data_IF_608784655132
#
_entry.id   IF_608784655132
#
_cell.length_a   1.000
_cell.length_b   1.000
_cell.length_c   1.000
_cell.angle_alpha   90.00
_cell.angle_beta   90.00
_cell.angle_gamma   90.00
#
_symmetry.space_group_name_H-M   'P 1'
#
loop_
_entity.id
_entity.type
_entity.pdbx_description
1 polymer ?
#
# COMPACT_ATOMS: atom_id res chain seq x y z
N UNK A 1 6.76 -40.97 -14.71
CA UNK A 1 5.71 -41.90 -14.84
C UNK A 1 4.88 -41.30 -14.94
N UNK A 2 3.41 -40.93 -15.47
CA UNK A 2 2.50 -40.18 -15.26
C UNK A 2 1.62 -40.55 -13.65
N UNK A 3 1.14 -39.41 -13.26
CA UNK A 3 -0.13 -39.16 -12.49
C UNK A 3 -0.89 -39.19 -12.62
N UNK A 4 -2.34 -39.83 -12.39
CA UNK A 4 -3.60 -39.77 -13.09
C UNK A 4 -4.38 -38.38 -12.12
N UNK A 5 -5.02 -37.01 -12.89
CA UNK A 5 -5.50 -36.61 -12.30
C UNK A 5 -7.50 -37.31 -12.13
N UNK A 6 -7.69 -37.29 -11.26
CA UNK A 6 -9.06 -38.05 -10.88
C UNK A 6 -10.41 -36.43 -10.63
N UNK A 7 -11.01 -36.22 -11.86
CA UNK A 7 -12.06 -35.14 -11.11
C UNK A 7 -13.13 -35.45 -10.77
N UNK A 8 -13.67 -35.25 -9.58
CA UNK A 8 -15.21 -35.34 -8.99
C UNK A 8 -15.79 -34.60 -9.05
N UNK A 9 -16.95 -35.00 -9.83
CA UNK A 9 -18.31 -34.48 -9.55
C UNK A 9 -18.89 -34.00 -8.46
N UNK A 10 -19.40 -33.08 -8.35
CA UNK A 10 -20.25 -32.55 -7.28
C UNK A 10 -21.54 -32.62 -7.94
N UNK A 11 -22.41 -33.58 -6.83
CA UNK A 11 -23.82 -33.47 -7.11
C UNK A 11 -24.83 -32.89 -5.72
N UNK A 12 -25.30 -32.07 -6.81
CA UNK A 12 -27.17 -31.48 -5.56
C UNK A 12 -27.35 -32.62 -5.08
N UNK A 13 -28.18 -32.16 -3.66
CA UNK A 13 -29.11 -32.73 -3.09
C UNK A 13 -29.66 -31.96 -1.70
N UNK A 14 -31.24 -31.38 -2.42
CA UNK A 14 -32.04 -30.44 -1.23
C UNK A 14 -32.58 -31.43 -0.73
N UNK A 15 -32.36 -31.41 1.20
CA UNK A 15 -33.23 -31.71 1.95
C UNK A 15 -33.38 -30.68 3.24
N UNK A 16 -34.57 -29.92 3.58
CA UNK A 16 -34.23 -29.36 4.64
C UNK A 16 -35.04 -30.51 5.61
N UNK A 17 -34.38 -30.49 6.71
CA UNK A 17 -35.12 -30.33 8.57
C UNK A 17 -34.99 -29.56 9.43
N UNK A 18 -35.66 -28.85 9.85
CA UNK A 18 -35.99 -28.07 10.83
C UNK A 18 -35.61 -29.29 12.47
N UNK A 19 -35.36 -28.71 13.33
CA UNK A 19 -34.69 -29.49 14.10
C UNK A 19 -34.33 -27.96 15.70
N UNK A 20 -35.07 -28.02 16.50
CA UNK A 20 -34.53 -26.84 17.66
C UNK A 20 -34.26 -27.56 18.57
N UNK A 21 -33.19 -28.22 19.37
CA UNK A 21 -32.80 -28.30 20.43
C UNK A 21 -31.69 -27.60 21.51
N UNK A 22 -32.16 -27.72 22.75
CA UNK A 22 -31.29 -26.82 24.13
C UNK A 22 -30.19 -27.20 23.81
N UNK A 23 -29.40 -25.94 24.79
CA UNK A 23 -27.95 -25.90 25.31
C UNK A 23 -28.14 -27.35 26.17
N UNK A 24 -26.83 -27.75 26.22
CA UNK A 24 -26.19 -28.28 27.48
C UNK A 24 -24.17 -28.28 26.91
N UNK A 25 -23.60 -27.46 27.20
CA UNK A 25 -22.33 -27.10 27.38
C UNK A 25 -21.37 -28.31 28.16
N UNK A 26 -20.50 -28.89 26.86
CA UNK A 26 -19.21 -29.05 27.41
C UNK A 26 -18.34 -29.09 26.65
N UNK A 27 -17.89 -28.09 27.23
CA UNK A 27 -16.00 -27.64 26.66
C UNK A 27 -15.02 -29.15 27.05
N UNK A 28 -14.50 -29.84 25.80
CA UNK A 28 -13.43 -30.14 26.29
C UNK A 28 -12.43 -29.73 25.00
N UNK A 29 -11.56 -29.09 26.32
CA UNK A 29 -10.45 -28.03 25.49
C UNK A 29 -9.60 -29.33 25.28
N UNK A 30 -9.12 -29.68 24.30
CA UNK A 30 -7.80 -29.87 23.84
C UNK A 30 -6.71 -28.68 23.87
N UNK A 31 -6.00 -28.50 25.21
CA UNK A 31 -4.79 -27.53 25.17
C UNK A 31 -3.91 -28.21 23.63
N UNK A 32 -3.95 -27.35 23.16
CA UNK A 32 -2.85 -27.41 21.74
C UNK A 32 -1.28 -27.09 22.76
N UNK A 33 -0.95 -27.97 22.35
CA UNK A 33 0.83 -28.07 22.73
C UNK A 33 1.63 -26.48 21.98
N UNK A 34 1.82 -25.74 23.25
CA UNK A 34 2.20 -24.52 23.07
C UNK A 34 3.72 -24.88 22.35
N UNK A 35 4.21 -26.19 21.49
CA UNK A 35 5.54 -26.40 21.02
C UNK A 35 4.99 -27.15 19.40
N UNK A 36 4.12 -27.04 19.25
CA UNK A 36 3.24 -27.80 17.74
C UNK A 36 3.84 -26.84 16.78
N UNK A 37 4.72 -26.74 16.26
CA UNK A 37 5.13 -26.24 14.87
C UNK A 37 4.10 -25.55 13.84
N UNK A 38 3.05 -26.50 13.61
CA UNK A 38 1.85 -26.78 12.84
C UNK A 38 0.29 -26.04 13.39
N UNK A 39 0.78 -25.66 14.83
CA UNK A 39 -0.48 -24.97 15.59
C UNK A 39 -1.02 -23.62 14.38
N UNK A 40 -2.26 -23.36 14.06
CA UNK A 40 -2.53 -22.56 13.15
C UNK A 40 -2.56 -21.52 14.27
N UNK A 41 -2.07 -20.30 14.18
CA UNK A 41 -2.08 -19.59 15.16
C UNK A 41 -3.97 -18.72 14.63
N UNK A 42 -5.11 -19.27 15.77
CA UNK A 42 -5.97 -18.35 15.79
C UNK A 42 -5.92 -17.20 15.28
N UNK A 43 -6.60 -16.62 14.69
CA UNK A 43 -6.99 -15.01 14.38
C UNK A 43 -7.97 -14.78 15.33
N UNK A 44 -7.06 -14.14 16.22
CA UNK A 44 -7.82 -13.52 17.39
C UNK A 44 -9.50 -12.81 17.65
N UNK A 45 -10.11 -13.20 17.52
CA UNK A 45 -11.56 -12.46 16.94
C UNK A 45 -11.34 -11.07 17.80
N UNK A 46 -12.16 -10.44 16.36
CA UNK A 46 -12.37 -9.02 17.16
C UNK A 46 -13.53 -8.47 18.09
N UNK A 47 -13.03 -8.32 19.52
CA UNK A 47 -13.46 -8.09 20.73
C UNK A 47 -15.06 -6.98 20.20
N UNK A 48 -16.17 -7.35 20.25
CA UNK A 48 -17.04 -6.70 19.53
C UNK A 48 -18.05 -6.33 20.85
N UNK A 49 -17.41 -6.59 22.34
CA UNK A 49 -18.33 -6.58 23.08
C UNK A 49 -17.28 -5.35 24.30
N UNK A 50 -16.12 -5.19 24.58
CA UNK A 50 -15.46 -3.78 24.75
C UNK A 50 -15.30 -2.63 24.18
N UNK A 51 -16.54 -1.92 24.26
CA UNK A 51 -16.19 -0.58 23.16
C UNK A 51 -16.62 0.69 24.29
N UNK A 52 -15.59 1.54 24.47
CA UNK A 52 -15.64 2.91 25.37
C UNK A 52 -16.07 3.90 24.88
N UNK A 53 -16.48 3.93 22.96
CA UNK A 53 -16.39 4.85 22.53
C UNK A 53 -18.25 5.72 22.67
N UNK A 54 -18.23 6.68 23.10
CA UNK A 54 -19.22 7.55 22.96
C UNK A 54 -20.05 8.26 21.37
N UNK A 55 -20.94 7.57 21.03
CA UNK A 55 -21.40 7.58 20.01
C UNK A 55 -22.46 8.58 20.40
N UNK A 56 -23.03 9.69 19.62
CA UNK A 56 -23.69 10.48 19.14
C UNK A 56 -24.74 10.30 18.62
N UNK A 57 -25.35 9.89 19.44
CA UNK A 57 -27.15 9.28 19.19
C UNK A 57 -27.78 11.05 17.93
N UNK A 58 -27.56 12.11 18.04
CA UNK A 58 -28.18 12.82 17.57
C UNK A 58 -27.66 12.48 15.94
N UNK A 59 -26.88 11.80 15.30
CA UNK A 59 -26.24 11.86 14.06
C UNK A 59 -27.25 10.58 13.64
N UNK A 60 -27.91 9.98 14.10
CA UNK A 60 -28.33 8.78 14.14
C UNK A 60 -29.46 8.96 12.36
N UNK A 61 -29.14 8.14 11.51
CA UNK A 61 -30.82 8.90 10.36
C UNK A 61 -29.68 9.47 9.47
N UNK A 62 -27.91 9.71 9.74
CA UNK A 62 -27.69 11.16 8.60
C UNK A 62 -26.95 9.39 7.61
N UNK A 63 -27.31 9.69 6.41
CA UNK A 63 -26.33 8.91 5.45
C UNK A 63 -24.89 9.70 4.64
N UNK A 64 -23.72 9.29 4.66
CA UNK A 64 -22.38 9.62 3.90
C UNK A 64 -21.89 8.64 3.01
N UNK A 65 -21.45 9.31 2.27
CA UNK A 65 -20.52 7.86 1.22
C UNK A 65 -19.09 8.23 1.18
N UNK A 66 -18.46 7.43 1.19
CA UNK A 66 -16.83 7.47 1.24
C UNK A 66 -16.68 6.47 0.16
N UNK A 67 -15.87 7.83 -0.57
CA UNK A 67 -15.15 7.10 -2.27
C UNK A 67 -13.87 6.31 -1.41
N UNK A 68 -13.76 5.31 -2.02
CA UNK A 68 -12.89 4.21 -1.80
C UNK A 68 -12.09 3.72 -3.36
N UNK A 69 -10.32 4.37 -3.20
CA UNK A 69 -9.50 4.25 -4.39
C UNK A 69 -8.25 2.95 -3.48
N UNK A 70 -8.59 2.45 -2.89
CA UNK A 70 -7.90 1.00 -2.23
C UNK A 70 -8.70 -0.08 -2.67
N UNK A 71 -8.73 -0.89 -3.55
CA UNK A 71 -9.46 -1.96 -4.20
C UNK A 71 -9.57 -3.22 -2.95
N UNK A 72 -8.27 -3.23 -2.55
CA UNK A 72 -8.02 -4.51 -2.00
C UNK A 72 -8.80 -4.75 -0.44
N UNK A 73 -9.10 -3.37 0.05
CA UNK A 73 -9.87 -3.33 1.51
C UNK A 73 -11.66 -3.05 1.56
N UNK A 74 -11.87 -2.87 0.29
CA UNK A 74 -13.22 -2.50 -0.76
C UNK A 74 -14.45 -3.42 0.37
N UNK A 75 -14.10 -4.29 0.42
CA UNK A 75 -15.37 -5.61 1.59
C UNK A 75 -14.70 -5.35 2.66
N UNK A 76 -13.43 -5.24 3.11
CA UNK A 76 -13.28 -5.03 4.94
C UNK A 76 -13.92 -3.68 5.37
N UNK A 77 -14.21 -2.65 3.93
CA UNK A 77 -14.09 -0.97 4.45
C UNK A 77 -16.04 -1.13 4.59
N UNK A 78 -16.46 -1.66 4.09
CA UNK A 78 -17.82 -2.34 3.99
C UNK A 78 -18.19 -2.95 5.11
N UNK A 79 -17.54 -3.58 5.82
CA UNK A 79 -18.05 -4.20 6.65
C UNK A 79 -17.72 -3.64 8.35
N UNK A 80 -16.95 -2.74 7.98
CA UNK A 80 -16.48 -1.55 9.35
C UNK A 80 -17.65 -0.11 8.76
N UNK A 81 -17.79 -0.12 8.01
CA UNK A 81 -19.17 0.52 7.42
C UNK A 81 -20.76 0.25 8.03
N UNK A 82 -20.81 -1.23 7.83
CA UNK A 82 -22.09 -2.09 8.87
C UNK A 82 -21.75 -1.95 10.20
N UNK A 83 -20.72 -2.06 10.82
CA UNK A 83 -20.34 -1.92 12.17
C UNK A 83 -20.74 -0.80 12.71
N UNK A 84 -20.27 -0.02 12.31
CA UNK A 84 -20.23 1.72 12.56
C UNK A 84 -21.64 2.12 12.51
N UNK A 85 -22.60 1.50 11.70
CA UNK A 85 -24.21 2.13 11.43
C UNK A 85 -24.84 1.26 12.65
N UNK A 86 -24.56 -0.04 12.75
CA UNK A 86 -25.25 -0.94 13.84
C UNK A 86 -24.63 -0.12 15.32
N UNK A 87 -24.10 0.76 15.40
CA UNK A 87 -23.87 1.70 17.12
C UNK A 87 -24.11 2.81 16.56
N UNK A 88 -23.59 3.39 15.86
CA UNK A 88 -23.67 4.76 15.78
C UNK A 88 -25.47 5.38 14.85
N UNK A 89 -25.97 4.50 14.03
CA UNK A 89 -26.82 4.95 13.66
C UNK A 89 -26.69 5.56 11.84
N UNK A 90 -25.67 5.46 11.89
CA UNK A 90 -25.12 6.28 10.60
C UNK A 90 -25.19 5.76 9.72
N UNK A 91 -26.09 5.70 8.20
CA UNK A 91 -25.71 4.92 7.45
C UNK A 91 -24.31 5.10 6.49
N UNK A 92 -23.61 4.49 6.13
CA UNK A 92 -22.37 4.80 5.38
C UNK A 92 -22.06 3.65 3.84
N UNK A 93 -22.08 4.35 2.88
CA UNK A 93 -22.01 4.10 1.14
C UNK A 93 -20.74 3.70 0.94
N UNK A 94 -20.13 2.87 0.86
CA UNK A 94 -19.01 2.89 0.39
C UNK A 94 -18.76 2.72 -1.71
N UNK A 95 -18.23 3.52 -1.92
CA UNK A 95 -18.62 3.94 -3.35
C UNK A 95 -16.66 3.31 -3.77
N UNK A 96 -16.52 2.16 -4.64
CA UNK A 96 -15.42 1.96 -5.25
C UNK A 96 -15.37 2.83 -6.47
N UNK A 97 -13.83 3.12 -6.40
CA UNK A 97 -12.89 3.49 -8.19
C UNK A 97 -12.42 2.06 -8.94
N UNK A 98 -12.89 2.15 -9.80
CA UNK A 98 -12.30 1.20 -10.95
C UNK A 98 -11.38 1.12 -11.41
N UNK A 99 -10.50 0.36 -11.23
CA UNK A 99 -8.91 0.06 -11.14
C UNK A 99 -8.31 0.30 -12.67
N UNK A 100 -7.60 1.55 -12.56
CA UNK A 100 -7.04 2.10 -13.97
C UNK A 100 -7.91 3.36 -13.97
N UNK A 101 -8.66 3.70 -13.51
CA UNK A 101 -9.43 5.23 -13.27
C UNK A 101 -8.48 5.98 -12.50
N UNK A 102 -7.99 7.18 -12.45
CA UNK A 102 -7.19 8.20 -11.82
C UNK A 102 -8.38 8.58 -10.88
N UNK A 103 -7.69 8.50 -9.46
CA UNK A 103 -8.63 9.04 -8.25
C UNK A 103 -8.60 10.46 -8.12
N UNK A 104 -7.73 10.92 -8.94
CA UNK A 104 -8.17 12.99 -8.97
C UNK A 104 -9.12 12.62 -9.55
N UNK A 105 -8.96 12.35 -10.93
CA UNK A 105 -9.45 12.91 -12.06
C UNK A 105 -11.59 12.01 -11.72
N UNK A 106 -11.70 11.33 -10.89
CA UNK A 106 -12.61 10.66 -10.10
C UNK A 106 -13.53 11.56 -9.42
N UNK A 107 -12.81 12.21 -8.68
CA UNK A 107 -13.18 13.06 -7.38
C UNK A 107 -13.47 14.62 -7.72
N UNK A 108 -12.30 15.32 -8.81
CA UNK A 108 -13.22 16.23 -9.53
C UNK A 108 -14.22 16.62 -10.63
N UNK A 109 -14.49 15.23 -11.09
CA UNK A 109 -15.68 15.12 -11.53
C UNK A 109 -16.73 15.22 -11.04
N UNK A 110 -16.55 13.83 -9.93
CA UNK A 110 -17.80 14.05 -8.99
C UNK A 110 -18.02 15.58 -8.34
N UNK A 111 -17.09 16.19 -8.16
CA UNK A 111 -17.42 17.83 -7.78
C UNK A 111 -17.81 18.22 -8.93
N UNK A 112 -17.62 18.27 -10.10
CA UNK A 112 -18.44 19.24 -11.34
C UNK A 112 -19.95 18.67 -11.80
N UNK A 113 -20.01 17.87 -10.91
CA UNK A 113 -21.30 16.85 -11.21
C UNK A 113 -22.12 17.12 -10.41
N UNK A 114 -21.83 18.13 -9.46
CA UNK A 114 -22.43 18.49 -7.93
C UNK A 114 -22.95 17.50 -6.77
N UNK A 115 -21.75 16.36 -6.88
CA UNK A 115 -22.05 14.91 -6.61
C UNK A 115 -20.87 14.19 -5.53
N UNK A 116 -19.98 15.27 -5.08
CA UNK A 116 -18.67 14.41 -4.54
C UNK A 116 -19.28 13.92 -3.22
N UNK A 117 -18.51 12.86 -2.99
CA UNK A 117 -18.19 12.11 -1.68
C UNK A 117 -18.17 12.80 -0.46
N UNK A 118 -19.01 12.48 0.54
CA UNK A 118 -18.44 12.92 1.57
C UNK A 118 -17.29 13.00 1.77
N UNK A 119 -16.70 11.87 2.09
CA UNK A 119 -15.34 11.34 2.70
C UNK A 119 -14.41 10.66 0.90
N UNK A 120 -13.50 10.95 0.82
CA UNK A 120 -12.48 10.74 -0.11
C UNK A 120 -11.29 9.98 0.48
N UNK A 121 -11.06 8.24 -0.16
CA UNK A 121 -9.87 8.20 0.15
C UNK A 121 -8.56 8.52 -1.03
N UNK A 122 -8.20 9.27 -0.79
CA UNK A 122 -6.78 9.41 -1.98
C UNK A 122 -5.45 9.58 -1.24
N UNK A 123 -4.73 9.69 -2.90
CA UNK A 123 -3.31 10.20 -2.32
C UNK A 123 -2.94 10.87 -1.58
N UNK A 124 -1.73 11.15 -0.86
CA UNK A 124 -1.18 12.86 -0.49
C UNK A 124 -1.24 13.46 -1.35
N UNK A 125 -0.60 13.56 -2.60
CA UNK A 125 -0.61 14.40 -3.84
C UNK A 125 -1.84 14.63 -4.26
N UNK A 126 -3.09 13.87 -4.36
CA UNK A 126 -4.43 14.17 -4.36
C UNK A 126 -5.02 15.78 -3.36
N UNK A 127 -5.01 14.86 -2.25
CA UNK A 127 -5.10 15.90 -1.86
C UNK A 127 -4.59 16.99 -1.40
N UNK A 128 -3.36 17.17 -1.89
CA UNK A 128 -2.44 18.32 -1.42
C UNK A 128 -3.17 19.37 -2.83
N UNK A 129 -3.73 18.78 -3.84
CA UNK A 129 -3.94 19.64 -5.27
C UNK A 129 -5.68 19.99 -5.18
N UNK A 130 -6.11 19.48 -3.82
CA UNK A 130 -7.51 19.89 -4.19
C UNK A 130 -7.65 20.35 -2.59
N UNK A 131 -7.41 20.31 -1.40
CA UNK A 131 -7.49 20.80 -0.20
C UNK A 131 -8.04 21.82 0.12
N UNK A 132 -7.58 23.23 -0.32
CA UNK A 132 -7.62 24.37 -0.01
C UNK A 132 -8.79 25.22 -0.69
N UNK A 133 -9.21 24.03 -1.62
CA UNK A 133 -10.69 24.63 -2.24
C UNK A 133 -11.87 23.63 -2.29
N UNK A 134 -11.40 22.38 -1.37
CA UNK A 134 -12.49 21.20 -1.40
C UNK A 134 -12.83 21.20 0.11
N UNK A 135 -11.75 20.85 0.64
CA UNK A 135 -11.43 20.05 1.93
C UNK A 135 -11.84 20.92 3.29
N UNK A 136 -12.69 20.28 4.43
CA UNK A 136 -12.49 20.36 5.72
C UNK A 136 -11.40 20.77 6.44
N UNK A 137 -10.88 21.98 6.68
CA UNK A 137 -9.85 21.90 8.30
C UNK A 137 -10.07 21.00 9.32
N UNK A 138 -9.28 20.17 9.60
CA UNK A 138 -9.77 19.38 10.38
C UNK A 138 -8.26 19.25 10.99
N UNK A 139 -7.58 20.57 11.74
CA UNK A 139 -6.54 21.11 12.59
C UNK A 139 -6.76 20.87 13.97
N UNK A 140 -8.21 20.89 13.80
CA UNK A 140 -8.87 20.88 15.71
C UNK A 140 -8.78 19.35 16.13
N UNK A 141 -9.04 18.44 15.32
CA UNK A 141 -9.67 17.20 15.64
C UNK A 141 -8.99 16.60 16.74
N UNK A 142 -8.68 16.05 17.59
CA UNK A 142 -8.58 15.35 18.90
C UNK A 142 -6.99 14.36 18.16
N UNK A 143 -7.60 13.59 16.98
CA UNK A 143 -6.62 12.96 16.61
C UNK A 143 -5.49 13.00 15.85
N UNK A 144 -5.01 14.38 15.62
CA UNK A 144 -4.01 15.32 14.95
C UNK A 144 -3.03 15.18 16.05
N UNK A 145 -3.31 15.00 17.40
CA UNK A 145 -2.23 14.50 18.39
C UNK A 145 -1.63 13.74 18.59
N UNK A 146 -2.88 12.21 18.14
CA UNK A 146 -2.23 10.73 18.34
C UNK A 146 -0.92 10.59 16.85
N UNK A 147 -1.75 11.44 15.32
CA UNK A 147 -0.79 10.83 14.33
C UNK A 147 -0.02 12.10 14.02
N UNK A 148 0.98 13.18 14.71
CA UNK A 148 1.31 14.38 14.91
C UNK A 148 2.82 14.19 13.31
N UNK A 149 3.31 12.87 13.87
CA UNK A 149 4.51 12.84 12.91
C UNK A 149 4.36 12.21 11.26
N UNK A 150 2.82 11.56 11.27
CA UNK A 150 2.27 11.79 10.00
C UNK A 150 0.93 12.37 9.33
N UNK A 151 0.93 13.81 9.96
CA UNK A 151 0.09 14.34 9.28
C UNK A 151 0.68 15.37 8.08
N UNK A 152 -0.32 15.63 6.97
CA UNK A 152 0.03 16.04 5.69
C UNK A 152 -0.31 17.70 5.99
N UNK A 153 0.35 18.80 6.31
CA UNK A 153 -0.31 19.71 6.48
C UNK A 153 0.26 20.95 5.01
N UNK A 154 -0.55 21.57 5.01
CA UNK A 154 -0.78 22.58 3.67
C UNK A 154 -0.88 23.80 4.45
N UNK A 155 -0.09 24.81 4.11
CA UNK A 155 -0.02 26.00 4.81
C UNK A 155 -0.30 25.79 6.14
N UNK A 156 0.29 24.87 6.98
CA UNK A 156 0.12 24.42 8.65
C UNK A 156 -1.18 24.53 8.83
N UNK A 157 -2.35 23.79 8.40
CA UNK A 157 -3.47 23.79 8.37
C UNK A 157 -3.61 21.82 8.07
N UNK A 158 -4.41 20.89 8.61
CA UNK A 158 -4.66 19.29 8.35
C UNK A 158 -5.53 19.51 7.71
N UNK A 159 -6.03 19.23 6.67
CA UNK A 159 -6.89 18.91 5.38
C UNK A 159 -7.40 17.38 5.24
N UNK A 160 -6.92 16.56 5.55
CA UNK A 160 -7.00 15.02 5.62
C UNK A 160 -6.89 14.60 7.24
N UNK A 161 -7.21 13.26 7.05
CA UNK A 161 -7.35 12.18 8.38
C UNK A 161 -5.97 11.20 7.12
N UNK A 162 -5.00 10.99 7.89
CA UNK A 162 -4.30 9.41 7.74
C UNK A 162 -4.38 8.34 7.93
N UNK A 163 -4.74 7.65 6.55
CA UNK A 163 -5.69 6.86 7.16
C UNK A 163 -4.42 5.34 7.53
N UNK A 164 -3.41 5.24 6.71
CA UNK A 164 -2.61 4.37 6.64
C UNK A 164 -1.04 4.17 6.43
N UNK A 165 -0.34 4.10 7.17
CA UNK A 165 0.86 4.04 6.87
C UNK A 165 1.34 2.55 6.13
N UNK A 166 2.04 2.71 4.95
CA UNK A 166 2.78 1.77 3.50
C UNK A 166 3.97 1.84 3.59
N UNK A 167 4.29 0.51 3.58
CA UNK A 167 6.24 0.99 2.95
C UNK A 167 6.17 -0.31 2.19
N UNK A 168 6.81 -0.31 1.28
CA UNK A 168 7.52 -0.84 -0.45
C UNK A 168 9.12 -0.72 -0.20
N UNK A 169 8.94 -1.83 -0.54
CA UNK A 169 10.65 -2.51 -1.25
C UNK A 169 10.58 -4.05 -1.96
N UNK A 170 11.90 -4.99 -1.58
CA UNK A 170 11.45 -6.02 -2.32
C UNK A 170 11.03 -6.71 -1.44
N UNK A 171 9.92 -7.31 -1.38
CA UNK A 171 9.25 -8.51 -0.70
C UNK A 171 10.22 -9.89 -1.19
N UNK A 172 9.88 -10.57 -0.51
CA UNK A 172 11.04 -12.49 -0.58
C UNK A 172 10.13 -13.31 0.25
N UNK A 173 9.84 -14.25 -0.29
CA UNK A 173 9.19 -15.79 0.43
C UNK A 173 10.65 -16.23 0.62
N UNK A 174 10.71 -16.13 1.97
CA UNK A 174 11.88 -16.59 2.51
C UNK A 174 11.84 -18.17 2.55
N UNK A 175 11.01 -18.93 2.80
CA UNK A 175 11.13 -20.54 2.35
C UNK A 175 11.93 -20.71 1.12
N UNK A 176 11.29 -20.04 0.21
CA UNK A 176 11.40 -20.58 -1.46
C UNK A 176 12.64 -20.46 -1.79
N UNK A 177 13.25 -18.43 -1.46
CA UNK A 177 15.21 -19.10 -0.92
C UNK A 177 15.51 -20.17 -0.34
N UNK A 178 15.17 -20.58 0.55
CA UNK A 178 16.16 -21.48 1.45
C UNK A 178 15.71 -22.69 0.91
N UNK A 179 14.33 -23.19 0.42
CA UNK A 179 14.59 -24.36 -0.58
C UNK A 179 15.48 -24.46 -1.76
N UNK A 180 15.64 -23.30 -2.61
CA UNK A 180 16.28 -23.17 -3.85
C UNK A 180 17.60 -23.26 -3.70
N UNK A 181 18.33 -22.61 -2.12
CA UNK A 181 19.56 -22.58 -2.14
C UNK A 181 20.20 -24.41 -1.52
N UNK A 182 19.42 -24.54 -0.57
CA UNK A 182 19.43 -25.85 0.11
C UNK A 182 20.38 -25.02 1.59
N UNK A 183 20.25 -24.00 2.00
CA UNK A 183 20.86 -23.24 3.37
C UNK A 183 19.58 -22.18 3.99
N UNK A 184 20.14 -21.84 5.23
CA UNK A 184 19.69 -20.74 5.94
C UNK A 184 19.89 -19.38 4.85
N UNK A 185 18.73 -18.72 5.16
CA UNK A 185 18.67 -17.04 4.44
C UNK A 185 18.30 -16.15 5.81
N UNK A 186 19.21 -15.09 5.63
CA UNK A 186 19.36 -14.40 7.16
C UNK A 186 18.79 -12.98 5.75
N UNK A 187 18.13 -12.20 6.25
CA UNK A 187 17.51 -11.07 5.17
C UNK A 187 19.04 -9.67 5.51
N UNK A 188 19.46 -10.10 6.83
CA UNK A 188 20.35 -8.97 7.26
C UNK A 188 21.77 -9.35 6.28
N UNK A 189 22.27 -10.02 6.32
CA UNK A 189 23.25 -10.71 5.34
C UNK A 189 23.62 -9.84 4.22
N UNK A 190 22.02 -9.20 2.89
CA UNK A 190 21.88 -8.73 2.06
C UNK A 190 22.43 -7.12 2.44
N UNK A 191 23.46 -6.18 2.07
CA UNK A 191 23.56 -5.24 2.59
C UNK A 191 23.58 -3.92 1.69
N UNK A 192 23.91 -4.57 0.48
CA UNK A 192 24.84 -3.68 -0.73
C UNK A 192 23.78 -4.15 -2.07
N UNK A 193 24.07 -3.38 -3.33
CA UNK A 193 23.52 -4.00 -4.46
C UNK A 193 24.00 -5.18 -4.98
N UNK A 194 25.74 -5.04 -4.30
CA UNK A 194 26.36 -6.35 -5.28
C UNK A 194 25.52 -7.54 -4.35
N UNK A 195 25.66 -7.72 -3.24
CA UNK A 195 25.19 -8.67 -2.51
C UNK A 195 23.72 -9.08 -2.92
N UNK A 196 23.08 -7.91 -3.01
CA UNK A 196 21.50 -8.67 -3.94
C UNK A 196 21.74 -9.36 -5.15
N UNK A 197 22.51 -8.83 -5.87
CA UNK A 197 22.72 -9.18 -7.36
C UNK A 197 23.60 -10.60 -7.22
N UNK A 198 24.63 -10.93 -6.14
CA UNK A 198 24.71 -12.49 -6.05
C UNK A 198 24.11 -13.42 -5.32
N UNK A 199 23.13 -12.91 -4.72
CA UNK A 199 21.80 -13.84 -3.99
C UNK A 199 21.00 -13.83 -5.52
N UNK A 200 20.45 -12.97 -6.32
CA UNK A 200 20.33 -13.36 -7.32
C UNK A 200 20.59 -14.46 -8.22
N UNK A 201 21.88 -14.21 -8.53
CA UNK A 201 22.64 -15.31 -9.49
C UNK A 201 22.98 -16.31 -9.09
N UNK A 202 22.96 -16.53 -7.60
CA UNK A 202 22.86 -17.75 -6.63
C UNK A 202 21.65 -18.48 -6.89
N UNK A 203 20.50 -17.57 -6.82
CA UNK A 203 19.03 -18.74 -6.92
C UNK A 203 19.22 -19.14 -8.59
N UNK A 204 19.88 -18.32 -9.38
CA UNK A 204 19.63 -18.68 -10.91
C UNK A 204 20.17 -19.85 -11.06
N UNK A 205 21.73 -20.18 -10.66
CA UNK A 205 22.62 -21.03 -10.51
C UNK A 205 22.23 -22.45 -9.96
N UNK A 206 21.07 -22.36 -9.04
CA UNK A 206 20.74 -23.41 -8.83
C UNK A 206 19.07 -23.69 -8.98
N UNK A 207 18.88 -23.33 -10.16
CA UNK A 207 17.62 -23.42 -11.29
C UNK A 207 16.13 -22.43 -11.28
N UNK A 208 16.38 -21.39 -10.32
CA UNK A 208 15.81 -20.36 -10.65
C UNK A 208 15.80 -19.08 -11.39
N UNK A 209 15.58 -19.79 -12.62
CA UNK A 209 16.28 -18.51 -13.76
C UNK A 209 16.29 -17.09 -13.72
N UNK A 210 14.90 -16.48 -12.79
CA UNK A 210 14.24 -15.52 -13.13
C UNK A 210 13.85 -15.13 -11.71
N UNK A 211 14.10 -14.75 -10.80
CA UNK A 211 14.08 -14.82 -9.20
C UNK A 211 12.72 -13.89 -8.58
N UNK A 212 12.72 -12.54 -9.81
CA UNK A 212 12.19 -11.49 -9.59
C UNK A 212 10.17 -11.48 -10.11
N UNK A 213 9.62 -10.92 -9.78
CA UNK A 213 8.54 -10.69 -10.23
C UNK A 213 8.48 -8.71 -10.30
N UNK A 214 8.19 -8.23 -11.32
CA UNK A 214 8.12 -6.68 -12.02
C UNK A 214 6.81 -6.16 -12.47
N UNK A 215 5.88 -5.45 -11.69
CA UNK A 215 5.06 -4.84 -11.84
C UNK A 215 4.99 -3.97 -13.19
N UNK A 216 4.01 -4.11 -13.87
CA UNK A 216 4.06 -3.32 -15.05
C UNK A 216 2.98 -2.01 -14.69
N UNK A 217 2.91 -1.88 -13.84
CA UNK A 217 1.61 -0.63 -13.67
C UNK A 217 2.05 0.42 -13.75
N UNK A 218 1.56 1.86 -14.54
CA UNK A 218 2.45 2.92 -14.33
C UNK A 218 2.46 3.51 -13.09
N UNK A 219 1.33 3.10 -11.95
CA UNK A 219 1.78 3.66 -10.61
C UNK A 219 2.74 3.15 -9.87
N UNK A 220 3.07 1.43 -10.14
CA UNK A 220 4.35 0.74 -9.63
C UNK A 220 5.24 1.34 -10.07
N UNK A 221 5.72 1.91 -11.66
CA UNK A 221 6.57 2.34 -12.24
C UNK A 221 7.03 3.58 -11.64
N UNK A 222 5.80 4.50 -12.05
CA UNK A 222 6.48 6.11 -11.99
C UNK A 222 5.86 6.54 -10.91
N UNK A 223 5.11 5.93 -9.58
CA UNK A 223 4.99 6.43 -8.28
C UNK A 223 6.17 5.41 -7.42
N UNK A 224 5.82 4.20 -7.63
CA UNK A 224 6.71 3.40 -6.27
C UNK A 224 8.30 3.43 -6.70
N UNK A 225 8.70 3.53 -7.92
CA UNK A 225 10.07 2.86 -8.17
C UNK A 225 10.70 3.78 -8.33
N UNK A 226 10.12 5.15 -9.44
CA UNK A 226 10.96 6.28 -9.85
C UNK A 226 10.95 7.18 -8.41
N UNK A 227 9.85 7.31 -7.99
CA UNK A 227 10.35 8.11 -6.83
C UNK A 227 11.53 8.16 -5.69
N UNK A 228 11.98 6.82 -5.93
CA UNK A 228 13.38 6.83 -5.05
C UNK A 228 14.25 7.54 -5.21
N UNK A 229 14.23 8.26 -6.58
CA UNK A 229 15.31 9.37 -6.90
C UNK A 229 15.20 10.56 -5.67
N UNK A 230 13.85 10.78 -5.95
CA UNK A 230 13.67 12.15 -4.93
C UNK A 230 13.84 11.82 -3.08
N UNK A 231 12.66 10.79 -2.72
CA UNK A 231 12.92 10.35 -1.65
C UNK A 231 13.85 9.70 -1.05
N UNK A 232 14.99 9.76 -2.16
CA UNK A 232 16.72 8.72 -1.18
C UNK A 232 17.67 9.72 -1.02
N UNK A 233 17.35 10.77 -1.72
CA UNK A 233 18.11 11.94 -1.82
C UNK A 233 18.83 12.02 0.28
N UNK A 234 17.65 12.55 0.98
CA UNK A 234 18.34 12.10 2.70
C UNK A 234 17.35 12.01 3.38
N UNK A 235 16.04 10.82 2.72
CA UNK A 235 15.04 9.87 3.88
C UNK A 235 14.50 11.08 4.42
N UNK A 236 13.75 12.40 3.90
CA UNK A 236 12.94 13.14 4.20
C UNK A 236 12.35 13.66 3.25
N UNK A 237 10.77 14.56 3.40
CA UNK A 237 10.26 15.10 2.78
C UNK A 237 10.48 15.80 2.97
N UNK A 238 11.20 16.79 3.24
CA UNK A 238 11.80 18.17 2.74
C UNK A 238 12.82 17.80 1.70
N UNK A 239 13.84 16.73 2.04
CA UNK A 239 14.96 16.25 0.54
C UNK A 239 14.37 15.98 -0.28
N UNK A 240 13.45 15.25 -0.29
CA UNK A 240 12.34 15.17 -1.75
C UNK A 240 11.81 16.31 -2.27
N UNK A 241 11.07 17.11 -1.29
CA UNK A 241 10.96 18.74 -1.88
C UNK A 241 12.00 19.48 -2.56
N UNK A 242 12.80 19.01 -2.21
CA UNK A 242 14.21 20.01 -2.53
C UNK A 242 14.55 19.43 -3.75
N UNK A 243 15.19 18.06 -3.86
CA UNK A 243 15.04 17.80 -5.35
C UNK A 243 14.22 17.93 -6.57
N UNK A 244 12.71 17.78 -6.15
CA UNK A 244 11.76 18.62 -6.78
C UNK A 244 11.44 19.24 -7.38
N UNK A 245 11.84 20.82 -6.61
CA UNK A 245 12.17 22.09 -6.92
C UNK A 245 13.24 22.40 -7.64
N UNK A 246 14.74 21.95 -7.57
CA UNK A 246 16.04 22.11 -8.18
C UNK A 246 15.47 21.49 -9.80
N UNK A 247 14.78 20.46 -9.98
CA UNK A 247 14.02 19.93 -11.05
C UNK A 247 13.26 20.95 -11.99
N UNK A 248 11.76 21.81 -10.89
CA UNK A 248 11.35 22.40 -11.71
C UNK A 248 12.03 23.74 -12.23
N UNK A 249 13.25 24.24 -11.10
CA UNK A 249 13.85 25.26 -11.43
C UNK A 249 14.89 25.21 -12.42
N UNK A 250 15.49 24.14 -12.88
CA UNK A 250 15.90 23.60 -14.26
C UNK A 250 17.41 23.72 -13.25
N UNK A 251 17.73 23.99 -12.27
CA UNK A 251 18.88 23.68 -11.43
C UNK A 251 20.13 21.93 -11.33
N UNK A 252 18.89 20.77 -11.29
CA UNK A 252 19.20 19.83 -11.36
C UNK A 252 19.48 18.93 -12.40
N UNK A 253 21.08 19.02 -12.77
CA UNK A 253 20.74 18.18 -13.93
C UNK A 253 21.12 16.69 -13.81
N UNK A 254 19.59 15.85 -14.18
CA UNK A 254 19.46 14.57 -13.70
C UNK A 254 20.49 13.26 -14.36
N UNK A 255 21.22 13.59 -15.60
CA UNK A 255 22.52 12.85 -15.76
C UNK A 255 23.86 12.93 -15.28
N UNK A 256 23.89 13.70 -14.23
CA UNK A 256 24.89 13.96 -13.47
C UNK A 256 24.23 13.82 -11.94
N UNK A 257 23.29 13.29 -11.36
CA UNK A 257 22.31 13.25 -9.97
C UNK A 257 22.82 12.07 -9.62
N UNK A 258 23.51 12.05 -8.79
CA UNK A 258 23.81 10.08 -8.31
C UNK A 258 22.87 9.19 -7.70
N UNK A 259 21.75 9.39 -7.38
CA UNK A 259 20.67 8.98 -7.13
C UNK A 259 20.00 8.46 -8.04
N UNK A 260 20.23 8.81 -9.40
CA UNK A 260 19.42 8.78 -10.91
C UNK A 260 20.59 7.37 -11.31
N UNK A 261 21.53 7.87 -11.08
CA UNK A 261 22.51 6.58 -11.72
C UNK A 261 22.39 5.06 -10.83
N UNK A 262 22.34 5.25 -9.70
CA UNK A 262 22.06 4.48 -8.78
C UNK A 262 20.61 3.72 -8.89
N UNK A 263 19.92 4.28 -9.20
CA UNK A 263 18.09 4.20 -9.43
C UNK A 263 18.59 3.24 -10.52
N UNK A 264 19.01 3.34 -11.48
CA UNK A 264 18.95 2.86 -12.74
C UNK A 264 20.20 1.75 -12.94
N UNK A 265 20.92 1.47 -12.09
CA UNK A 265 21.58 0.36 -11.81
C UNK A 265 20.58 -0.71 -11.14
N UNK A 266 20.00 -0.79 -10.14
CA UNK A 266 19.06 -1.38 -9.44
C UNK A 266 17.94 -1.35 -10.35
N UNK A 267 17.28 -0.72 -11.50
CA UNK A 267 15.77 -1.31 -11.98
C UNK A 267 16.92 -2.03 -13.04
N UNK A 268 17.78 -1.77 -13.55
CA UNK A 268 17.96 -2.67 -14.89
C UNK A 268 18.72 -3.97 -14.21
N UNK A 269 19.41 -3.76 -12.72
CA UNK A 269 19.37 -5.65 -12.08
C UNK A 269 17.95 -6.46 -12.00
N UNK A 270 16.81 -5.86 -11.52
CA UNK A 270 15.25 -6.01 -11.66
C UNK A 270 15.32 -6.70 -13.24
N UNK A 271 15.15 -5.70 -13.87
CA UNK A 271 15.05 -6.20 -15.10
C UNK A 271 15.63 -7.49 -15.95
N UNK A 272 17.02 -7.35 -15.53
CA UNK A 272 17.90 -9.09 -16.10
C UNK A 272 17.31 -10.17 -15.54
N UNK A 273 16.40 -10.00 -13.73
CA UNK A 273 16.46 -11.16 -13.18
C UNK A 273 14.97 -11.40 -13.38
N UNK A 274 13.85 -10.30 -13.95
CA UNK A 274 12.36 -10.30 -14.22
C UNK A 274 12.09 -11.89 -14.52
N UNK A 275 10.99 -12.24 -14.36
CA UNK A 275 10.31 -13.67 -14.33
C UNK A 275 9.59 -13.09 -15.62
N UNK A 276 9.18 -12.17 -16.24
CA UNK A 276 8.58 -11.68 -17.54
C UNK A 276 9.25 -10.69 -18.39
N UNK A 277 10.76 -11.12 -18.56
CA UNK A 277 11.61 -9.90 -19.26
C UNK A 277 11.83 -10.53 -20.72
N UNK A 278 10.54 -11.44 -21.33
CA UNK A 278 10.64 -11.53 -22.35
C UNK A 278 8.60 -11.03 -22.96
N UNK A 279 8.69 -10.56 -22.05
CA UNK A 279 7.19 -9.77 -22.69
C UNK A 279 7.09 -8.71 -21.17
N UNK A 280 7.20 -8.03 -20.93
CA UNK A 280 7.38 -7.40 -19.72
C UNK A 280 5.77 -6.66 -19.58
N UNK A 281 5.26 -5.94 -20.76
CA UNK A 281 4.25 -5.55 -20.67
C UNK A 281 2.76 -6.51 -20.50
N UNK A 282 3.35 -7.67 -20.82
CA UNK A 282 2.17 -8.78 -20.69
C UNK A 282 1.60 -9.57 -19.32
N UNK A 283 2.91 -8.72 -18.49
CA UNK A 283 3.20 -9.17 -17.50
C UNK A 283 1.37 -8.81 -16.67
N UNK A 284 0.84 -9.89 -15.45
CA UNK A 284 -0.75 -9.51 -14.97
C UNK A 284 -0.04 -9.42 -13.46
N UNK A 285 -0.70 -8.69 -12.96
CA UNK A 285 -0.34 -8.01 -11.36
C UNK A 285 -0.70 -9.36 -10.50
N UNK A 286 -2.11 -10.13 -10.91
CA UNK A 286 -2.53 -11.42 -9.39
C UNK A 286 -1.33 -12.45 -10.11
N UNK A 287 -1.00 -13.15 -11.21
CA UNK A 287 -0.36 -14.13 -11.58
C UNK A 287 1.24 -13.60 -10.72
N UNK A 288 1.82 -12.18 -10.46
CA UNK A 288 2.96 -12.20 -9.80
C UNK A 288 2.86 -12.49 -8.26
N UNK A 289 1.37 -12.28 -7.76
CA UNK A 289 1.45 -12.88 -6.51
C UNK A 289 1.44 -14.28 -6.76
N UNK A 290 0.69 -15.03 -6.87
CA UNK A 290 0.56 -16.39 -7.35
C UNK A 290 1.91 -16.73 -7.80
N UNK A 291 2.70 -16.31 -8.40
CA UNK A 291 4.46 -16.43 -9.03
C UNK A 291 5.10 -16.52 -7.44
N UNK A 292 5.15 -15.91 -6.67
CA UNK A 292 5.26 -15.81 -5.49
C UNK A 292 5.33 -16.80 -4.12
N UNK A 293 4.35 -17.07 -4.13
CA UNK A 293 3.00 -17.76 -3.35
C UNK A 293 3.39 -18.77 -3.45
N UNK A 294 3.54 -19.73 -4.95
CA UNK A 294 4.00 -20.98 -5.52
C UNK A 294 5.52 -21.37 -5.49
N UNK A 295 6.07 -20.21 -4.98
CA UNK A 295 7.63 -20.40 -5.51
C UNK A 295 8.16 -20.45 -6.38
N UNK A 296 7.73 -19.75 -7.65
CA UNK A 296 7.94 -19.82 -8.87
C UNK A 296 9.49 -18.55 -9.09
N UNK A 297 9.25 -17.36 -8.54
CA UNK A 297 9.28 -16.35 -8.23
C UNK A 297 10.05 -16.24 -6.50
N UNK A 298 11.39 -15.76 -5.88
CA UNK A 298 11.63 -15.59 -4.96
C UNK A 298 11.40 -13.84 -4.20
N UNK A 299 11.30 -13.10 -5.63
CA UNK A 299 11.00 -11.59 -4.73
C UNK A 299 10.12 -11.13 -5.25
N UNK A 300 9.27 -10.13 -5.07
CA UNK A 300 8.99 -9.27 -5.67
C UNK A 300 9.15 -7.54 -5.21
N UNK A 301 8.77 -6.62 -6.11
CA UNK A 301 9.15 -5.31 -6.01
C UNK A 301 7.71 -4.72 -5.90
N UNK A 302 7.14 -4.58 -4.44
CA UNK A 302 5.77 -4.09 -3.91
C UNK A 302 5.88 -3.66 -2.61
N UNK A 303 4.68 -3.23 -1.99
CA UNK A 303 4.34 -3.09 -0.87
C UNK A 303 3.39 -4.15 0.31
N UNK A 304 3.17 -3.34 0.91
CA UNK A 304 2.63 -4.30 2.11
C UNK A 304 0.76 -4.38 1.74
N UNK A 305 0.66 -3.41 0.84
CA UNK A 305 -0.76 -3.43 0.33
C UNK A 305 -0.79 -5.10 -0.08
N UNK A 306 0.16 -5.47 -0.77
CA UNK A 306 -0.11 -6.38 -1.72
C UNK A 306 -0.46 -8.13 -0.97
N UNK A 307 -0.03 -7.89 0.63
CA UNK A 307 -1.17 -9.17 0.93
C UNK A 307 -2.27 -9.90 0.25
N UNK A 308 -3.77 -9.35 0.26
CA UNK A 308 -4.36 -10.05 0.28
C UNK A 308 -4.20 -10.54 -1.01
N UNK A 309 -3.56 -10.10 -2.28
CA UNK A 309 -3.19 -10.46 -3.18
C UNK A 309 -2.00 -12.52 -3.11
N UNK A 310 -1.71 -11.86 -2.19
CA UNK A 310 -0.56 -13.22 -1.84
C UNK A 310 -1.64 -14.32 -1.08
N UNK A 311 -2.54 -13.79 0.01
CA UNK A 311 -3.26 -15.03 0.91
C UNK A 311 -4.08 -15.52 -0.56
N UNK A 312 -5.02 -14.44 -1.42
CA UNK A 312 -5.73 -15.63 -1.98
C UNK A 312 -4.98 -16.35 -3.17
N UNK A 313 -3.60 -16.17 -3.54
CA UNK A 313 -2.72 -16.56 -4.06
C UNK A 313 -2.64 -18.03 -3.41
N UNK A 314 -2.75 -18.48 -1.71
CA UNK A 314 -2.60 -19.41 -1.05
C UNK A 314 -1.75 -18.91 0.04
N UNK A 315 -0.69 -18.07 0.18
CA UNK A 315 -0.32 -17.88 1.38
C UNK A 315 -0.85 -16.97 2.57
N UNK A 316 0.20 -18.17 3.70
CA UNK A 316 -0.71 -17.81 5.10
C UNK A 316 -0.02 -17.09 6.09
N UNK A 317 -0.70 -16.96 7.03
CA UNK A 317 0.06 -15.88 7.87
C UNK A 317 1.04 -16.13 8.59
N UNK A 318 1.24 -17.31 8.76
CA UNK A 318 2.20 -17.90 9.32
C UNK A 318 3.59 -18.31 8.41
N UNK A 319 3.47 -17.83 7.04
CA UNK A 319 4.54 -17.67 6.07
C UNK A 319 5.52 -16.85 6.15
N UNK A 320 7.02 -17.01 6.11
CA UNK A 320 8.15 -16.13 6.24
C UNK A 320 8.31 -14.99 5.05
N UNK A 321 7.25 -14.17 5.31
CA UNK A 321 7.80 -12.85 4.16
C UNK A 321 8.34 -11.77 5.21
N UNK A 322 8.89 -11.37 3.99
CA UNK A 322 9.36 -9.76 4.57
C UNK A 322 9.76 -8.83 3.23
N UNK A 323 10.35 -7.74 3.71
CA UNK A 323 11.05 -6.91 2.96
C UNK A 323 12.38 -7.13 2.83
N UNK A 324 12.82 -6.53 2.02
CA UNK A 324 14.74 -6.35 1.59
C UNK A 324 14.36 -4.44 1.52
N UNK A 325 15.68 -3.76 1.50
CA UNK A 325 15.81 -2.83 0.81
C UNK A 325 15.60 -2.15 -0.53
N UNK A 326 15.28 -1.47 -0.96
CA UNK A 326 15.72 -1.26 -3.13
C UNK A 326 17.23 -0.67 -2.72
N UNK A 327 18.23 -1.57 -2.78
CA UNK A 327 19.49 -1.37 -2.48
C UNK A 327 19.99 -0.40 -3.55
N UNK A 328 20.20 0.70 -3.50
CA UNK A 328 20.53 1.43 -4.69
C UNK A 328 22.50 1.78 -5.32
N UNK A 329 22.77 1.09 -4.35
CA UNK A 329 24.71 1.27 -3.98
C UNK A 329 25.31 0.06 -3.24
N UNK A 330 26.35 0.41 -3.47
CA UNK A 330 27.39 -0.45 -2.37
C UNK A 330 28.26 -0.05 -1.44
N UNK A 331 27.45 1.23 -0.65
CA UNK A 331 27.90 1.76 0.69
C UNK A 331 27.17 0.59 1.42
N UNK A 332 27.59 0.12 2.34
CA UNK A 332 26.57 -0.57 3.27
C UNK A 332 25.98 0.15 4.67
N UNK A 333 27.03 1.45 4.55
CA UNK A 333 26.73 2.45 6.02
C UNK A 333 25.43 3.41 5.12
N UNK A 334 25.36 3.58 3.63
CA UNK A 334 23.93 4.19 3.54
C UNK A 334 22.76 4.00 4.19
N UNK A 335 21.82 5.24 4.19
CA UNK A 335 20.40 4.23 5.01
C UNK A 335 19.59 4.11 3.95
N UNK A 336 19.70 3.83 2.53
CA UNK A 336 19.08 3.14 1.68
C UNK A 336 18.96 1.76 1.59
N UNK A 337 20.45 1.49 1.79
CA UNK A 337 20.40 -0.16 1.87
C UNK A 337 20.44 -0.88 2.97
N UNK A 338 19.97 0.14 4.09
CA UNK A 338 19.57 -0.78 5.59
C UNK A 338 17.92 -0.28 5.77
N UNK A 339 17.26 0.34 4.87
CA UNK A 339 15.84 1.23 5.61
C UNK A 339 14.82 0.89 4.31
N UNK A 340 13.58 0.86 5.06
CA UNK A 340 13.01 0.68 3.92
C UNK A 340 11.66 1.94 3.92
N UNK A 341 10.90 2.25 2.29
CA UNK A 341 10.74 3.43 2.38
C UNK A 341 9.34 3.36 3.64
N UNK A 342 8.58 4.10 3.86
CA UNK A 342 7.68 3.42 5.09
C UNK A 342 7.16 5.58 5.22
N UNK A 343 5.43 5.75 4.86
CA UNK A 343 5.01 7.16 4.80
C UNK A 343 3.58 6.67 5.06
N UNK A 344 2.97 7.56 5.12
CA UNK A 344 1.12 7.86 5.06
C UNK A 344 0.90 8.19 3.71
N UNK A 345 0.86 7.13 2.54
CA UNK A 345 0.25 7.11 1.27
C UNK A 345 -1.18 7.76 0.91
N UNK A 346 -1.61 7.06 1.71
CA UNK A 346 -3.35 6.98 1.38
C UNK A 346 -4.19 8.02 2.34
N UNK A 347 -4.80 8.88 2.56
CA UNK A 347 -5.33 10.03 2.84
C UNK A 347 -7.01 10.01 2.68
N UNK A 348 -8.06 10.27 3.89
CA UNK A 348 -9.14 10.59 3.62
C UNK A 348 -9.73 12.42 3.83
N UNK A 349 -10.26 12.35 2.76
CA UNK A 349 -10.39 14.10 2.69
C UNK A 349 -11.59 14.41 3.04
N UNK A 350 -12.37 15.24 3.69
CA UNK A 350 -13.57 14.93 4.17
C UNK A 350 -14.17 16.58 3.21
N UNK A 351 -15.16 16.14 2.51
CA UNK A 351 -15.66 17.44 1.54
C UNK A 351 -16.28 18.58 2.48
N UNK A 352 -15.89 20.02 2.20
CA UNK A 352 -16.34 20.72 2.70
C UNK A 352 -17.52 22.21 2.04
N UNK A 353 -17.49 21.20 0.43
CA UNK A 353 -18.11 22.19 -0.03
C UNK A 353 -19.62 21.97 -0.58
N UNK A 354 -20.20 20.64 -0.61
CA UNK A 354 -21.61 20.40 -0.57
C UNK A 354 -21.99 19.22 0.62
N UNK A 355 -21.35 18.87 1.24
CA UNK A 355 -21.55 18.05 2.75
C UNK A 355 -22.06 19.07 3.36
N UNK A 356 -23.41 18.49 4.07
CA UNK A 356 -24.25 19.22 5.41
C UNK A 356 -23.44 18.78 5.86
N UNK A 357 -23.67 19.74 7.19
CA UNK A 357 -23.08 20.20 8.56
C UNK A 357 -23.35 18.77 9.35
N UNK A 358 -24.27 18.05 9.00
CA UNK A 358 -25.07 16.99 9.43
C UNK A 358 -23.91 15.30 9.53
N UNK A 359 -24.00 15.69 7.71
CA UNK A 359 -22.59 14.81 7.20
C UNK A 359 -21.68 15.34 7.50
N UNK A 360 -21.04 16.46 7.63
CA UNK A 360 -19.30 16.51 8.03
C UNK A 360 -19.26 16.03 9.55
N UNK A 361 -20.75 16.48 10.56
CA UNK A 361 -20.34 16.09 11.93
C UNK A 361 -20.52 14.10 11.72
N UNK A 362 -20.93 13.45 11.01
CA UNK A 362 -21.06 12.21 11.23
C UNK A 362 -19.61 11.46 10.64
N UNK A 363 -19.40 12.25 9.31
CA UNK A 363 -17.84 11.77 8.72
C UNK A 363 -16.74 11.77 10.05
N UNK A 364 -16.85 13.01 10.62
CA UNK A 364 -16.16 13.51 11.95
C UNK A 364 -16.07 11.91 12.93
N UNK A 365 -17.69 11.73 13.68
CA UNK A 365 -17.45 11.09 14.12
C UNK A 365 -17.21 9.34 13.42
N UNK A 366 -16.74 8.77 12.86
CA UNK A 366 -16.72 8.10 11.92
C UNK A 366 -15.18 7.60 11.82
N UNK A 367 -14.51 9.21 12.13
CA UNK A 367 -12.85 9.27 11.96
C UNK A 367 -12.48 9.20 12.97
N UNK A 368 -13.27 9.99 14.03
CA UNK A 368 -12.74 9.69 16.00
C UNK A 368 -13.14 8.15 16.03
N UNK A 369 -14.43 7.56 15.58
CA UNK A 369 -14.56 6.15 15.91
C UNK A 369 -13.21 5.34 15.80
N UNK A 370 -12.59 5.35 14.41
CA UNK A 370 -11.43 4.37 13.70
C UNK A 370 -10.12 4.91 14.57
N UNK A 371 -10.04 5.86 15.41
CA UNK A 371 -9.02 5.72 16.13
C UNK A 371 -9.39 5.84 17.86
N UNK A 372 -10.49 6.12 18.41
CA UNK A 372 -10.54 6.00 19.74
C UNK A 372 -11.89 4.98 20.39
N UNK A 373 -12.52 4.08 19.63
CA UNK A 373 -13.23 2.69 19.56
C UNK A 373 -12.49 1.61 19.68
N UNK A 374 -12.41 0.69 20.48
CA UNK A 374 -11.85 -0.36 20.93
C UNK A 374 -11.87 -1.35 19.55
N UNK A 375 -12.96 -1.34 18.80
CA UNK A 375 -13.87 -1.56 18.25
C UNK A 375 -12.91 -1.32 16.38
N UNK A 376 -13.02 0.06 16.51
CA UNK A 376 -12.89 0.92 15.25
C UNK A 376 -11.22 0.16 15.19
N UNK A 377 -10.50 0.59 16.12
CA UNK A 377 -9.17 0.59 15.93
C UNK A 377 -8.07 -1.42 16.14
N UNK A 378 -9.31 -2.12 16.47
CA UNK A 378 -8.98 -3.47 15.66
C UNK A 378 -9.25 -4.01 14.36
N UNK A 379 -10.61 -3.30 13.92
CA UNK A 379 -10.99 -3.23 12.65
C UNK A 379 -10.06 -2.66 11.79
N UNK A 380 -9.56 -1.64 11.68
CA UNK A 380 -8.39 -0.76 10.54
C UNK A 380 -7.48 -2.15 10.75
N UNK A 381 -6.42 -2.83 12.11
CA UNK A 381 -5.85 -3.33 11.74
C UNK A 381 -5.95 -4.56 11.35
N UNK A 382 -6.70 -5.62 12.01
CA UNK A 382 -7.31 -6.99 11.75
C UNK A 382 -8.43 -7.11 10.74
N UNK A 383 -9.16 -6.52 10.02
CA UNK A 383 -9.72 -6.18 8.85
C UNK A 383 -9.47 -6.06 7.92
N UNK A 384 -8.97 -4.62 8.67
CA UNK A 384 -7.89 -4.23 6.51
C UNK A 384 -7.12 -4.13 6.63
N UNK A 385 -6.24 -4.82 7.41
CA UNK A 385 -4.56 -5.22 7.15
C UNK A 385 -4.03 -3.73 7.31
N UNK A 386 -4.09 -2.57 7.78
CA UNK A 386 -3.65 -1.64 7.40
C UNK A 386 -3.03 -1.48 9.17
N UNK A 387 -2.06 0.03 8.66
CA UNK A 387 -0.83 -0.01 9.85
C UNK A 387 -1.41 1.22 9.84
N UNK A 388 -1.75 1.82 11.24
CA UNK A 388 -2.34 2.93 11.54
C UNK A 388 -1.51 3.71 12.18
N UNK A 389 -1.55 4.90 11.75
CA UNK A 389 -0.74 6.18 12.06
C UNK A 389 -0.75 6.62 13.30
N UNK A 390 -1.44 5.83 14.00
CA UNK A 390 -1.96 6.79 15.73
C UNK A 390 -1.29 5.78 16.59
N UNK A 391 -0.30 6.47 17.56
CA UNK A 391 0.33 6.40 18.40
C UNK A 391 -0.62 5.79 20.09
N UNK A 392 -2.26 5.90 19.80
CA UNK A 392 -2.87 5.30 20.47
C UNK A 392 -3.69 3.92 20.51
N UNK A 393 -2.99 3.19 19.08
CA UNK A 393 -3.87 2.36 18.37
C UNK A 393 -2.73 0.61 19.18
N UNK A 394 -3.12 -0.18 19.83
CA UNK A 394 -2.56 -1.16 20.32
C UNK A 394 -2.38 -2.12 19.67
N UNK A 395 -3.09 -2.02 18.83
CA UNK A 395 -2.34 -3.45 17.44
C UNK A 395 -2.07 -3.93 16.71
N UNK A 396 -1.36 -4.69 16.34
CA UNK A 396 -0.59 -5.29 15.35
C UNK A 396 -0.52 -6.06 14.40
N UNK A 397 -0.40 -5.52 13.41
CA UNK A 397 -0.67 -6.12 11.95
C UNK A 397 -0.76 -7.87 12.29
N UNK A 398 -1.75 -8.93 11.79
CA UNK A 398 -1.45 -10.11 11.78
C UNK A 398 -0.66 -10.48 10.53
N UNK A 399 -0.64 -9.80 9.22
CA UNK A 399 -0.28 -10.32 8.36
C UNK A 399 1.11 -10.31 8.43
N UNK A 400 2.40 -11.18 7.78
CA UNK A 400 3.83 -10.77 8.05
C UNK A 400 4.45 -9.77 7.18
N UNK A 401 3.74 -9.10 5.92
CA UNK A 401 4.19 -7.98 5.23
C UNK A 401 3.69 -6.64 6.11
N UNK A 402 2.76 -6.63 6.67
CA UNK A 402 2.65 -5.24 7.44
C UNK A 402 2.99 -5.39 8.62
N UNK A 403 3.15 -6.53 8.90
CA UNK A 403 4.08 -6.62 10.70
C UNK A 403 5.39 -6.65 10.21
N UNK A 404 5.84 -6.94 9.13
CA UNK A 404 7.99 -6.65 8.80
C UNK A 404 8.01 -4.82 8.84
N UNK A 405 7.29 -4.09 8.17
CA UNK A 405 7.12 -2.69 7.72
C UNK A 405 6.94 -2.02 9.18
N UNK A 406 5.40 -2.47 10.13
CA UNK A 406 5.35 -2.23 11.85
C UNK A 406 6.70 -2.36 12.38
N UNK A 407 7.29 -3.30 12.28
CA UNK A 407 8.57 -3.84 13.15
C UNK A 407 9.89 -2.69 12.81
N UNK A 408 9.64 -2.50 11.51
CA UNK A 408 10.65 -1.45 10.57
C UNK A 408 10.03 -0.14 10.77
N UNK A 409 9.45 0.48 11.45
CA UNK A 409 8.79 1.90 11.58
C UNK A 409 9.50 1.72 13.05
N UNK A 410 8.63 1.24 13.84
CA UNK A 410 9.52 0.68 15.78
C UNK A 410 10.23 1.21 15.62
N UNK A 411 11.61 0.23 14.99
CA UNK A 411 13.02 -0.09 15.33
C UNK A 411 13.78 0.75 14.39
N UNK A 412 13.32 2.12 13.67
CA UNK A 412 14.13 2.56 13.33
C UNK A 412 14.57 2.55 11.87
N UNK A 413 14.21 1.19 11.62
CA UNK A 413 14.43 0.71 9.91
C UNK A 413 13.47 1.09 9.03
N UNK A 414 12.97 1.63 9.05
CA UNK A 414 12.08 2.81 7.89
C UNK A 414 12.65 4.06 7.78
N UNK A 415 12.25 4.73 7.12
CA UNK A 415 12.44 6.28 7.09
C UNK A 415 11.25 7.00 5.90
N UNK A 416 10.94 7.60 6.51
CA UNK A 416 9.51 8.82 6.24
C UNK A 416 9.72 9.99 5.25
N UNK A 417 9.78 9.24 3.94
CA UNK A 417 10.14 10.38 2.82
C UNK A 417 8.67 10.55 1.87
N UNK A 418 8.26 11.22 1.54
CA UNK A 418 6.89 11.89 0.46
C UNK A 418 7.59 12.61 -0.67
N UNK A 419 7.24 12.35 -1.70
CA UNK A 419 7.63 13.45 -2.75
C UNK A 419 6.31 13.81 -3.25
N UNK A 420 6.45 14.78 -3.15
CA UNK A 420 4.99 15.18 -3.32
C UNK A 420 5.12 15.80 -5.09
N UNK A 421 4.78 15.56 -5.57
CA UNK A 421 4.87 15.46 -7.48
C UNK A 421 3.29 15.88 -7.98
N UNK A 422 3.78 16.53 -9.49
CA UNK A 422 2.18 16.68 -10.13
C UNK A 422 0.91 15.54 -9.63
N UNK A 423 0.01 15.59 -9.58
CA UNK A 423 -0.73 14.29 -10.08
C UNK A 423 -0.87 13.72 -11.03
N UNK A 424 -0.07 13.87 -12.77
CA UNK A 424 -0.11 13.02 -13.56
C UNK A 424 1.27 12.35 -13.79
N UNK A 425 1.90 13.35 -13.18
CA UNK A 425 3.74 12.39 -12.88
C UNK A 425 3.78 11.02 -12.86
N UNK A 426 2.97 10.18 -12.38
CA UNK A 426 2.55 8.44 -12.06
C UNK A 426 2.29 8.38 -13.76
N UNK A 427 1.21 8.78 -13.72
CA UNK A 427 0.94 8.07 -15.20
C UNK A 427 1.61 8.56 -16.56
N UNK A 428 2.55 9.73 -16.43
CA UNK A 428 3.26 10.23 -17.48
C UNK A 428 4.30 9.78 -17.57
N UNK A 429 5.11 9.99 -15.91
CA UNK A 429 6.14 8.88 -15.95
C UNK A 429 6.83 7.49 -15.72
N UNK A 430 5.57 6.70 -15.73
CA UNK A 430 5.13 5.53 -15.41
C UNK A 430 4.92 5.07 -16.98
N UNK A 431 4.37 5.93 -18.30
CA UNK A 431 4.31 5.90 -19.26
C UNK A 431 5.98 5.33 -20.01
N UNK A 432 6.70 6.57 -19.51
CA UNK A 432 8.11 6.16 -19.80
C UNK A 432 9.34 4.96 -19.08
N UNK A 433 8.45 4.88 -18.07
CA UNK A 433 9.58 3.92 -17.28
C UNK A 433 9.02 2.77 -18.24
N UNK A 434 7.71 1.99 -18.21
CA UNK A 434 6.95 1.49 -19.24
C UNK A 434 7.70 0.90 -20.61
N UNK A 435 8.33 1.85 -21.17
CA UNK A 435 8.94 1.50 -22.53
C UNK A 435 10.32 1.66 -21.83
N UNK A 436 10.94 1.85 -21.22
CA UNK A 436 12.22 1.62 -20.33
C UNK A 436 12.23 -0.01 -20.07
N UNK A 437 11.26 -0.56 -19.34
CA UNK A 437 11.20 -1.64 -19.05
C UNK A 437 10.83 -2.66 -19.83
N UNK A 438 10.37 -2.62 -21.20
CA UNK A 438 9.97 -3.37 -22.16
C UNK A 438 11.29 -2.77 -23.47
N UNK A 439 12.44 -1.98 -22.91
CA UNK A 439 13.55 -1.89 -23.85
C UNK A 439 12.86 -1.03 -24.99
N UNK A 440 12.03 -0.38 -25.24
CA UNK A 440 11.81 0.49 -25.99
C UNK A 440 12.56 1.83 -26.25
N UNK A 441 13.10 2.36 -25.26
CA UNK A 441 13.91 3.46 -25.25
C UNK A 441 15.12 2.97 -24.27
N UNK A 442 16.14 3.81 -23.73
CA UNK A 442 17.35 3.54 -23.53
C UNK A 442 17.34 4.52 -22.31
N UNK A 443 18.54 4.48 -21.16
CA UNK A 443 18.82 5.30 -20.06
C UNK A 443 18.91 6.57 -20.31
N UNK A 444 19.31 7.34 -21.47
CA UNK A 444 19.27 8.92 -21.73
C UNK A 444 17.76 9.30 -22.16
N UNK A 445 16.94 8.79 -23.06
CA UNK A 445 15.85 9.11 -23.53
C UNK A 445 14.79 8.81 -22.22
N UNK A 446 15.04 7.95 -20.94
CA UNK A 446 14.26 7.85 -20.33
C UNK A 446 14.93 9.18 -19.09
N UNK A 447 15.73 9.45 -18.66
CA UNK A 447 16.70 10.53 -18.23
C UNK A 447 15.92 11.77 -18.53
N UNK A 448 15.95 12.17 -20.09
CA UNK A 448 15.19 13.36 -20.96
C UNK A 448 14.27 13.50 -20.37
N UNK A 449 13.22 12.43 -20.33
CA UNK A 449 11.44 12.40 -20.08
C UNK A 449 11.40 12.80 -19.04
N UNK A 450 12.20 12.10 -17.88
CA UNK A 450 11.97 12.49 -16.91
C UNK A 450 12.85 14.30 -16.22
N UNK A 451 13.55 14.97 -16.86
CA UNK A 451 14.28 15.85 -16.92
C UNK A 451 13.39 17.06 -17.31
N UNK A 452 12.51 16.51 -18.70
CA UNK A 452 12.21 17.80 -19.12
C UNK A 452 10.23 18.01 -19.17
N UNK A 453 9.61 16.60 -18.39
CA UNK A 453 8.32 16.16 -18.71
C UNK A 453 7.79 15.89 -17.01
N UNK A 454 8.94 15.66 -16.42
CA UNK A 454 7.91 15.36 -14.76
C UNK A 454 7.62 16.06 -14.24
N UNK A 455 7.79 17.30 -14.30
CA UNK A 455 7.57 18.56 -13.05
C UNK A 455 7.33 19.87 -13.95
N UNK A 456 6.83 19.66 -15.15
CA UNK A 456 5.97 21.50 -15.99
C UNK A 456 4.99 21.30 -15.71
N UNK A 457 3.69 20.65 -15.40
CA UNK A 457 2.65 20.25 -15.84
C UNK A 457 1.68 21.52 -14.22
N UNK A 458 1.56 22.28 -15.23
CA UNK A 458 0.03 23.24 -14.39
C UNK A 458 -0.66 22.50 -14.88
N UNK A 459 -1.85 22.54 -14.43
CA UNK A 459 -3.35 22.39 -15.48
C UNK A 459 -3.57 22.98 -16.42
N UNK A 460 -3.12 24.46 -16.49
CA UNK A 460 -3.08 25.37 -17.55
C UNK A 460 -2.33 24.86 -19.02
N UNK A 461 -1.11 24.07 -18.96
CA UNK A 461 -0.05 24.09 -20.01
C UNK A 461 -0.24 23.14 -20.56
N UNK A 462 -1.19 21.65 -20.22
CA UNK A 462 -1.69 20.71 -20.96
C UNK A 462 -2.64 21.40 -22.17
N UNK A 463 -3.46 22.41 -21.77
CA UNK A 463 -4.70 23.05 -22.85
C UNK A 463 -3.64 23.14 -24.24
N UNK A 464 -2.41 23.47 -24.30
CA UNK A 464 -2.51 24.17 -25.48
C UNK A 464 -1.48 23.27 -26.30
N UNK A 465 -1.11 21.47 -25.72
CA UNK A 465 -0.81 20.71 -26.71
C UNK A 465 -1.48 20.31 -27.54
N UNK A 466 -3.05 20.25 -27.24
CA UNK A 466 -3.77 19.32 -27.65
C UNK A 466 -4.93 20.01 -28.99
N UNK A 467 -4.31 21.10 -29.41
CA UNK A 467 -4.79 21.73 -30.48
C UNK A 467 -3.61 22.07 -31.69
#
# INVERSE_FOLDING_TARGET
MRKKFSARAAALGMSGVLLTSALTGCTFGFASDPDDPNAVKEEVPIDMTTDTFQYDTSLSGTSIVIMNTKAEIQTALEEIAKVFEEKAGVHIEIMPVTDGDSPYTKVVSLYNSGNPPTLSILDTTDVIALAEEKAADLSNEAWTGEAEEYLTKINGKVYSFPLCIEGRGIIYNKSVIEDTLGTEFDPSDIKTQDDFAALLQSLRDNGMKNPISMAKEDWSLGAHQLQYIYETYNGTSDGAAEVINELKDGTLYLPDYTRMKEFLNTFDLLKEYNVAKGDPLGADYDEMAIDLADGKTAFWFNGNWAWPNLEEAGAETTDEYGFLPYFLNNDPDDFVNSKIQASPSKQIMLDDIVATDEQKAAAKEFLNWLVYSEIGQQMVVKTCSLIPPFKNNPNEPSDPLSRDIYEKVQNGGAFNASAIVPNDHWSVLGAAMQKYLAGRSDREELIDSIQHTGMSSKPEDMKEEQK
#
